data_IF_605688160491
#
_entry.id   IF_605688160491
#
_cell.length_a   1.000
_cell.length_b   1.000
_cell.length_c   1.000
_cell.angle_alpha   90.00
_cell.angle_beta   90.00
_cell.angle_gamma   90.00
#
_symmetry.space_group_name_H-M   'P 1'
#
loop_
_entity.id
_entity.type
_entity.pdbx_description
1 polymer ?
#
# COMPACT_ATOMS: atom_id res chain seq x y z
N UNK A 1 -30.87 7.46 27.15
CA UNK A 1 -31.26 8.80 26.26
C UNK A 1 -30.26 8.89 24.88
N UNK A 2 -30.83 8.95 24.15
CA UNK A 2 -30.85 8.65 22.70
C UNK A 2 -28.85 8.74 21.79
N UNK A 3 -28.47 7.85 21.56
CA UNK A 3 -27.00 7.99 20.26
C UNK A 3 -27.80 7.98 19.33
N UNK A 4 -27.74 9.65 18.76
CA UNK A 4 -27.98 9.86 17.34
C UNK A 4 -26.52 9.28 17.28
N UNK A 5 -26.20 8.80 16.19
CA UNK A 5 -24.81 8.09 15.58
C UNK A 5 -25.07 9.91 14.43
N UNK A 6 -23.88 10.57 14.77
CA UNK A 6 -23.72 11.58 14.14
C UNK A 6 -23.08 11.23 12.58
N UNK A 7 -24.43 11.23 11.47
CA UNK A 7 -24.52 10.72 9.85
C UNK A 7 -23.25 11.69 9.32
N UNK A 8 -22.99 12.98 9.96
CA UNK A 8 -22.14 13.68 9.45
C UNK A 8 -20.58 13.08 9.35
N UNK A 9 -20.22 12.46 10.10
CA UNK A 9 -18.94 11.35 9.99
C UNK A 9 -18.85 10.82 9.21
N UNK A 10 -19.41 9.95 9.05
CA UNK A 10 -19.87 9.04 7.90
C UNK A 10 -20.13 9.58 6.30
N UNK A 11 -20.40 10.66 6.31
CA UNK A 11 -20.42 11.37 4.58
C UNK A 11 -19.58 11.78 4.45
N UNK A 12 -18.46 12.63 6.11
CA UNK A 12 -17.12 13.44 6.02
C UNK A 12 -15.81 12.09 5.35
N UNK A 13 -16.18 11.30 6.07
CA UNK A 13 -15.41 9.72 5.24
C UNK A 13 -15.71 8.97 4.00
N UNK A 14 -17.00 9.56 3.72
CA UNK A 14 -17.54 8.78 2.42
C UNK A 14 -17.12 9.78 1.03
N UNK A 15 -17.13 11.08 1.72
CA UNK A 15 -16.67 12.05 0.72
C UNK A 15 -14.85 12.37 0.01
N UNK A 16 -14.10 11.46 1.11
CA UNK A 16 -12.94 11.67 0.86
C UNK A 16 -12.67 10.38 0.54
N UNK A 17 -13.69 9.69 0.08
CA UNK A 17 -13.27 7.72 0.17
C UNK A 17 -12.06 7.65 0.47
N UNK A 18 -12.05 7.74 2.42
CA UNK A 18 -11.21 7.26 3.25
C UNK A 18 -9.50 7.54 2.90
N UNK A 19 -9.37 8.95 2.15
CA UNK A 19 -8.09 9.02 1.61
C UNK A 19 -8.11 10.45 3.29
N UNK A 20 -6.92 10.18 3.35
CA UNK A 20 -6.18 11.81 4.65
C UNK A 20 -6.18 12.76 3.97
N UNK A 21 -6.83 13.34 4.36
CA UNK A 21 -7.21 14.63 3.96
C UNK A 21 -5.97 15.67 3.74
N UNK A 22 -5.22 16.11 4.28
CA UNK A 22 -3.70 16.21 4.15
C UNK A 22 -2.46 15.50 3.64
N UNK A 23 -2.50 14.36 4.22
CA UNK A 23 -1.34 13.82 3.58
C UNK A 23 -1.63 12.71 2.40
N UNK A 24 -2.92 12.91 1.75
CA UNK A 24 -3.58 12.29 0.80
C UNK A 24 -3.32 10.35 0.62
N UNK A 25 -3.03 9.41 1.79
CA UNK A 25 -2.56 8.44 1.44
C UNK A 25 -4.00 7.80 1.95
N UNK A 26 -4.89 6.85 0.63
CA UNK A 26 -5.76 5.66 1.10
C UNK A 26 -5.48 4.84 2.66
N UNK A 27 -6.52 5.53 3.31
CA UNK A 27 -6.17 4.37 5.01
C UNK A 27 -7.59 3.64 5.66
N UNK A 28 -8.33 2.87 4.74
CA UNK A 28 -9.65 2.69 5.03
C UNK A 28 -9.73 2.58 6.59
N UNK A 29 -9.28 2.05 7.01
CA UNK A 29 -8.95 1.36 8.81
C UNK A 29 -8.72 2.56 9.96
N UNK A 30 -7.72 3.48 9.00
CA UNK A 30 -6.65 4.36 10.04
C UNK A 30 -6.98 5.75 9.87
N UNK A 31 -8.48 5.98 9.92
CA UNK A 31 -9.04 7.25 9.09
C UNK A 31 -9.87 7.46 10.34
N UNK A 32 -9.48 9.07 11.31
CA UNK A 32 -10.49 9.59 12.26
C UNK A 32 -10.93 10.71 11.55
N UNK A 33 -12.49 11.22 11.91
CA UNK A 33 -12.75 12.38 11.87
C UNK A 33 -12.44 13.70 12.76
N UNK A 34 -11.81 14.74 12.92
CA UNK A 34 -11.32 15.51 13.55
C UNK A 34 -12.13 17.01 12.71
N UNK A 35 -12.61 17.86 14.39
CA UNK A 35 -13.01 18.74 13.74
C UNK A 35 -11.84 20.25 13.87
N UNK A 36 -12.20 20.44 12.91
CA UNK A 36 -11.58 21.62 12.41
C UNK A 36 -11.30 22.84 13.39
N UNK A 37 -12.26 23.39 13.56
CA UNK A 37 -12.50 24.03 15.00
C UNK A 37 -12.82 23.36 16.16
N UNK A 38 -12.05 23.28 16.85
CA UNK A 38 -12.16 22.22 17.99
C UNK A 38 -13.41 22.99 18.82
N UNK A 39 -14.37 21.67 19.37
CA UNK A 39 -15.46 21.55 20.35
C UNK A 39 -14.92 22.75 21.59
N UNK A 40 -13.90 22.75 22.12
CA UNK A 40 -13.51 23.25 23.07
C UNK A 40 -13.65 25.06 22.59
N UNK A 41 -12.84 25.05 21.54
CA UNK A 41 -13.39 26.53 21.01
C UNK A 41 -14.56 27.27 20.45
N UNK A 42 -15.74 26.21 20.89
CA UNK A 42 -16.69 26.63 20.22
C UNK A 42 -17.04 25.79 18.85
N UNK A 43 -16.18 24.68 18.49
CA UNK A 43 -16.49 23.84 16.87
C UNK A 43 -17.88 23.00 17.09
N UNK A 44 -18.19 23.37 16.12
CA UNK A 44 -19.72 22.04 15.99
C UNK A 44 -19.57 20.97 15.25
N UNK A 45 -20.85 19.96 15.20
CA UNK A 45 -20.82 18.73 14.80
C UNK A 45 -21.12 18.70 12.98
N UNK A 46 -21.08 20.34 12.34
CA UNK A 46 -21.78 20.06 10.95
C UNK A 46 -20.15 19.69 10.12
N UNK A 47 -21.29 19.28 9.28
CA UNK A 47 -20.20 18.42 8.25
C UNK A 47 -18.97 19.00 7.48
N UNK A 48 -19.33 20.78 7.94
CA UNK A 48 -18.31 21.73 7.17
C UNK A 48 -17.04 22.30 8.18
N UNK A 49 -17.51 21.66 9.49
CA UNK A 49 -16.17 21.84 10.83
C UNK A 49 -15.50 20.17 10.79
N UNK A 50 -16.37 19.15 9.66
CA UNK A 50 -15.62 17.93 9.99
C UNK A 50 -14.27 18.22 8.78
N UNK A 51 -13.39 17.01 9.06
CA UNK A 51 -12.82 16.83 8.07
C UNK A 51 -11.75 15.51 8.49
N UNK A 52 -12.14 14.40 7.80
CA UNK A 52 -11.34 13.12 7.23
C UNK A 52 -9.48 12.97 7.45
N UNK A 53 -9.02 12.65 8.62
CA UNK A 53 -7.53 12.53 8.28
C UNK A 53 -6.81 11.01 9.03
N UNK A 54 -5.91 10.77 8.56
CA UNK A 54 -5.18 9.55 9.07
C UNK A 54 -4.73 9.88 10.63
N UNK A 55 -4.27 9.10 11.50
CA UNK A 55 -3.91 9.37 13.31
C UNK A 55 -2.72 9.89 13.38
N UNK A 56 -1.72 9.86 12.34
CA UNK A 56 -0.25 10.64 12.66
C UNK A 56 -0.97 12.11 12.28
N UNK A 57 -1.87 12.35 11.16
CA UNK A 57 -2.07 13.58 10.72
C UNK A 57 -3.03 14.26 11.83
N UNK A 58 -3.99 13.57 12.65
CA UNK A 58 -4.58 13.96 13.43
C UNK A 58 -3.71 14.45 14.96
N UNK A 59 -2.56 13.70 15.24
CA UNK A 59 -1.81 13.86 15.58
C UNK A 59 -1.05 15.61 15.65
N UNK A 60 -0.70 15.41 14.38
CA UNK A 60 0.53 16.66 13.98
C UNK A 60 -0.67 18.01 14.11
N UNK A 61 -2.37 17.34 13.45
CA UNK A 61 -2.33 19.07 13.74
C UNK A 61 -2.93 19.72 15.81
N UNK A 62 -2.55 18.53 16.35
CA UNK A 62 -2.92 18.84 17.78
C UNK A 62 -1.15 19.40 18.34
N UNK A 63 -0.57 19.26 17.67
CA UNK A 63 1.11 19.51 17.84
C UNK A 63 1.65 20.47 17.57
N UNK A 64 1.85 21.36 18.68
CA UNK A 64 2.49 22.55 18.63
C UNK A 64 3.74 22.49 18.39
N UNK A 65 4.97 22.92 17.56
CA UNK A 65 6.10 22.98 17.82
C UNK A 65 6.68 24.45 17.40
N UNK A 66 7.90 24.93 18.48
CA UNK A 66 8.66 26.13 17.88
C UNK A 66 9.50 25.74 16.58
N UNK A 67 9.57 24.63 15.72
CA UNK A 67 10.51 24.58 14.45
C UNK A 67 9.24 24.15 13.01
N UNK A 68 8.02 24.29 13.53
CA UNK A 68 6.85 24.17 11.99
C UNK A 68 5.92 24.79 12.66
N UNK A 69 5.10 25.47 11.51
CA UNK A 69 3.99 26.32 11.72
C UNK A 69 3.05 25.42 12.26
N UNK A 70 2.10 25.65 12.90
CA UNK A 70 0.99 25.10 12.82
C UNK A 70 -0.14 25.22 12.07
N UNK A 71 -0.75 24.12 11.64
CA UNK A 71 -1.78 24.07 11.23
C UNK A 71 -3.32 25.04 11.77
N UNK A 72 -3.57 25.99 10.35
CA UNK A 72 -4.76 26.63 10.80
C UNK A 72 -5.79 26.21 10.29
N UNK A 73 -7.30 26.55 10.64
CA UNK A 73 -8.33 26.32 10.39
C UNK A 73 -8.79 26.43 8.96
N UNK A 74 -8.01 27.38 8.30
CA UNK A 74 -8.42 27.61 6.64
C UNK A 74 -7.64 26.47 6.26
N UNK A 75 -6.67 26.24 6.26
CA UNK A 75 -5.36 25.32 5.88
C UNK A 75 -6.24 24.35 6.19
N UNK A 76 -6.68 23.33 6.78
CA UNK A 76 -7.43 22.30 7.43
C UNK A 76 -8.50 22.40 6.03
N UNK A 77 -9.74 23.31 5.63
CA UNK A 77 -11.04 23.27 5.19
C UNK A 77 -10.34 23.19 3.58
N UNK A 78 -9.04 24.24 3.32
CA UNK A 78 -8.74 23.67 2.34
C UNK A 78 -8.46 22.54 1.46
N UNK A 79 -7.48 22.25 2.09
CA UNK A 79 -6.94 20.64 2.16
C UNK A 79 -8.06 19.70 2.25
N UNK A 80 -9.03 19.59 3.05
CA UNK A 80 -10.43 19.07 2.89
C UNK A 80 -11.14 19.38 1.36
N UNK A 81 -11.23 20.57 1.02
CA UNK A 81 -12.28 20.59 -0.40
C UNK A 81 -11.28 19.87 -1.12
N UNK A 82 -9.73 20.54 -1.25
CA UNK A 82 -9.27 19.66 -2.58
C UNK A 82 -9.03 18.43 -2.77
N UNK A 83 -9.03 17.28 -1.46
CA UNK A 83 -9.39 16.10 -1.18
C UNK A 83 -11.16 15.47 -1.92
N UNK A 84 -12.22 16.18 -1.60
CA UNK A 84 -13.30 16.33 -2.17
C UNK A 84 -13.65 16.41 -3.42
N UNK A 85 -12.77 17.28 -4.12
CA UNK A 85 -12.32 17.58 -5.40
C UNK A 85 -12.07 16.56 -5.91
N UNK A 86 -10.63 15.98 -5.53
CA UNK A 86 -10.43 15.23 -6.28
C UNK A 86 -10.85 13.78 -6.61
N UNK A 87 -11.61 13.28 -5.39
CA UNK A 87 -12.45 12.04 -5.08
C UNK A 87 -13.42 12.27 -6.15
N UNK A 88 -13.93 13.18 -6.11
CA UNK A 88 -15.26 13.32 -7.52
C UNK A 88 -15.03 13.63 -9.16
N UNK A 89 -13.79 13.94 -9.17
CA UNK A 89 -13.15 13.56 -10.08
C UNK A 89 -12.45 12.51 -10.73
N UNK A 90 -12.24 11.49 -9.29
CA UNK A 90 -11.38 10.41 -10.15
C UNK A 90 -10.14 10.66 -10.23
N UNK A 91 -9.50 11.39 -10.09
CA UNK A 91 -8.07 11.87 -9.57
C UNK A 91 -7.14 11.12 -8.56
N UNK A 92 -7.54 10.53 -7.21
CA UNK A 92 -6.99 9.78 -6.21
C UNK A 92 -6.66 8.46 -6.97
N UNK A 93 -5.55 8.14 -6.53
CA UNK A 93 -5.28 6.91 -7.44
C UNK A 93 -5.62 5.85 -6.00
N UNK A 94 -5.97 4.91 -6.67
CA UNK A 94 -6.66 3.79 -5.48
C UNK A 94 -4.90 3.19 -5.72
N UNK A 95 -4.13 3.50 -4.52
CA UNK A 95 -2.94 2.73 -4.53
C UNK A 95 -2.82 2.28 -3.05
N UNK A 96 -3.78 1.08 -3.23
CA UNK A 96 -3.61 0.04 -2.23
C UNK A 96 -3.49 -1.28 -2.66
N UNK A 97 -2.18 -1.30 -3.50
CA UNK A 97 -1.63 -2.32 -3.47
C UNK A 97 -0.80 -1.80 -2.26
N UNK A 98 -0.27 -2.36 -1.22
CA UNK A 98 0.63 -2.95 0.19
C UNK A 98 1.72 -2.92 -0.67
N UNK A 99 2.65 -1.90 -1.15
CA UNK A 99 4.38 -1.78 -1.56
C UNK A 99 4.30 -3.01 -0.69
N UNK A 100 4.80 -3.99 -0.67
CA UNK A 100 5.19 -5.59 0.47
C UNK A 100 6.07 -4.84 0.65
N UNK A 101 6.38 -4.57 2.17
CA UNK A 101 8.00 -4.57 2.72
C UNK A 101 9.06 -5.39 2.19
N UNK A 102 8.22 -6.92 1.59
CA UNK A 102 9.59 -7.31 0.62
C UNK A 102 9.23 -7.70 -0.53
N UNK A 103 9.42 -6.44 -1.47
CA UNK A 103 9.91 -6.46 -2.82
C UNK A 103 10.35 -7.66 -3.54
N UNK A 104 11.36 -8.49 -2.47
CA UNK A 104 12.29 -9.86 -2.53
C UNK A 104 11.06 -10.76 -3.15
N UNK A 105 9.68 -11.05 -2.67
CA UNK A 105 8.91 -11.92 -2.40
C UNK A 105 8.14 -11.96 -3.44
N UNK A 106 7.75 -10.92 -3.99
CA UNK A 106 7.18 -10.68 -4.96
C UNK A 106 7.84 -10.83 -6.30
N UNK A 107 9.21 -10.31 -6.31
CA UNK A 107 10.12 -11.05 -7.49
C UNK A 107 10.20 -12.14 -7.75
N UNK A 108 10.46 -12.94 -6.38
CA UNK A 108 11.10 -14.39 -6.24
C UNK A 108 9.84 -15.05 -7.22
N UNK A 109 8.78 -14.62 -6.97
CA UNK A 109 7.01 -15.01 -7.56
C UNK A 109 6.92 -14.46 -8.60
N UNK A 110 7.30 -13.92 -9.08
CA UNK A 110 7.46 -13.36 -10.46
C UNK A 110 8.39 -13.71 -11.93
N UNK A 111 9.47 -14.30 -11.10
CA UNK A 111 10.94 -14.55 -11.68
C UNK A 111 10.78 -16.47 -12.13
N UNK A 112 9.36 -16.85 -11.47
CA UNK A 112 9.36 -18.54 -12.22
C UNK A 112 7.56 -18.21 -13.12
N UNK A 113 6.90 -16.98 -12.91
CA UNK A 113 6.54 -16.86 -14.15
C UNK A 113 7.35 -15.81 -15.39
N UNK A 114 7.91 -15.29 -15.36
CA UNK A 114 8.85 -14.64 -15.97
C UNK A 114 9.56 -15.90 -16.90
N UNK A 115 10.36 -16.65 -16.55
CA UNK A 115 11.00 -17.59 -17.38
C UNK A 115 9.64 -18.37 -18.24
N UNK A 116 8.70 -18.44 -18.08
CA UNK A 116 7.62 -18.82 -18.96
C UNK A 116 7.03 -18.01 -20.24
N UNK A 117 7.63 -17.10 -19.68
CA UNK A 117 7.22 -16.10 -21.45
C UNK A 117 8.67 -15.75 -22.07
N UNK A 118 8.05 -15.26 -23.20
CA UNK A 118 9.48 -15.15 -24.22
C UNK A 118 10.02 -13.66 -23.78
N UNK A 119 9.61 -12.45 -23.65
CA UNK A 119 9.47 -11.80 -23.44
C UNK A 119 10.81 -11.56 -21.97
N UNK A 120 10.78 -11.99 -20.98
CA UNK A 120 10.73 -11.78 -19.49
C UNK A 120 11.93 -12.66 -19.84
N UNK A 121 12.95 -13.52 -20.98
CA UNK A 121 13.74 -14.34 -21.27
C UNK A 121 14.83 -13.39 -20.81
N UNK A 122 15.98 -13.87 -19.62
CA UNK A 122 17.27 -13.37 -19.67
C UNK A 122 16.98 -11.84 -18.49
N UNK A 123 15.98 -11.75 -18.44
CA UNK A 123 15.85 -10.22 -17.37
C UNK A 123 16.62 -10.52 -16.11
N UNK A 124 18.35 -10.06 -15.55
CA UNK A 124 18.46 -9.89 -14.39
C UNK A 124 17.37 -9.90 -13.04
N UNK A 125 17.68 -10.58 -12.10
CA UNK A 125 16.70 -10.05 -10.99
C UNK A 125 16.82 -8.97 -10.14
N UNK A 126 17.85 -7.87 -10.38
CA UNK A 126 18.21 -6.38 -9.99
C UNK A 126 16.96 -5.65 -11.01
N UNK A 127 17.46 -5.81 -12.56
CA UNK A 127 16.51 -5.46 -13.45
C UNK A 127 15.14 -5.57 -13.15
N UNK A 128 14.29 -6.75 -12.53
CA UNK A 128 13.06 -6.74 -12.36
C UNK A 128 12.96 -6.30 -11.21
N UNK A 129 13.51 -6.38 -10.01
CA UNK A 129 13.28 -5.53 -8.75
C UNK A 129 13.17 -4.07 -9.32
N UNK A 130 13.90 -3.69 -9.87
CA UNK A 130 14.15 -2.23 -10.61
C UNK A 130 13.12 -1.74 -11.35
N UNK A 131 12.82 -2.27 -12.05
CA UNK A 131 11.05 -2.58 -13.38
C UNK A 131 9.81 -2.61 -12.23
N UNK A 132 9.75 -3.57 -10.94
CA UNK A 132 8.84 -3.49 -9.96
C UNK A 132 8.62 -2.88 -9.27
N UNK A 133 9.77 -1.88 -8.62
CA UNK A 133 9.73 -1.18 -7.28
C UNK A 133 9.30 0.53 -8.25
N UNK A 134 9.41 0.56 -9.65
CA UNK A 134 9.58 1.51 -10.67
C UNK A 134 8.02 1.87 -10.75
N UNK A 135 7.17 0.28 -11.32
CA UNK A 135 5.90 0.65 -11.00
C UNK A 135 5.11 1.10 -9.63
N UNK A 136 5.51 -0.01 -9.11
CA UNK A 136 4.63 0.24 -7.84
C UNK A 136 5.40 1.68 -6.84
N UNK A 137 5.69 2.59 -7.40
CA UNK A 137 6.49 3.70 -6.67
C UNK A 137 5.48 4.92 -7.42
N UNK A 138 5.48 4.57 -8.93
CA UNK A 138 4.82 5.29 -9.54
C UNK A 138 5.82 6.89 -9.84
N UNK A 139 7.09 6.05 -9.97
CA UNK A 139 8.24 7.38 -9.89
C UNK A 139 8.98 7.43 -11.19
N UNK A 140 9.97 8.53 -11.59
CA UNK A 140 11.01 8.24 -12.89
C UNK A 140 12.17 7.67 -12.33
N UNK A 141 12.83 6.89 -12.34
CA UNK A 141 14.20 6.44 -12.77
C UNK A 141 15.06 7.97 -12.44
N UNK A 142 15.69 8.13 -11.15
CA UNK A 142 17.04 9.55 -11.45
C UNK A 142 18.29 8.57 -11.41
N UNK A 143 19.08 8.50 -12.42
CA UNK A 143 20.17 8.23 -12.55
C UNK A 143 21.72 9.19 -12.54
N UNK A 144 22.47 9.30 -11.47
CA UNK A 144 23.44 9.69 -11.10
C UNK A 144 24.87 8.85 -11.14
N UNK A 145 25.70 9.34 -12.00
CA UNK A 145 26.94 9.07 -12.66
C UNK A 145 27.69 9.01 -11.34
N UNK A 146 28.81 8.47 -11.04
CA UNK A 146 29.94 8.96 -10.33
C UNK A 146 31.76 8.17 -11.26
N UNK A 147 31.94 9.13 -11.61
CA UNK A 147 33.27 9.51 -11.99
C UNK A 147 33.61 8.08 -13.05
N UNK A 148 32.94 7.61 -13.68
CA UNK A 148 33.04 6.48 -14.55
C UNK A 148 32.93 4.77 -14.29
N UNK A 149 32.48 4.82 -13.26
CA UNK A 149 33.20 3.38 -12.74
C UNK A 149 31.43 3.04 -12.44
N UNK A 150 30.78 3.81 -11.47
CA UNK A 150 29.40 3.27 -10.75
C UNK A 150 28.19 4.69 -11.26
N UNK A 151 27.34 3.67 -10.60
CA UNK A 151 25.91 4.16 -10.87
C UNK A 151 24.92 4.22 -9.91
N UNK A 152 24.48 5.25 -9.32
CA UNK A 152 23.24 5.39 -8.33
C UNK A 152 22.09 5.47 -9.16
N UNK A 153 21.14 4.44 -9.06
CA UNK A 153 19.95 4.97 -9.43
C UNK A 153 19.14 4.49 -8.17
N UNK A 154 18.54 5.77 -8.24
CA UNK A 154 17.31 5.94 -7.32
C UNK A 154 15.71 6.07 -7.97
N UNK A 155 14.83 5.06 -7.07
CA UNK A 155 13.31 4.77 -7.43
C UNK A 155 12.80 5.20 -5.93
N UNK A 156 11.90 6.55 -5.85
CA UNK A 156 10.97 6.61 -5.04
C UNK A 156 12.08 7.06 -3.59
N UNK A 157 12.46 6.64 -2.39
CA UNK A 157 13.43 6.09 -1.51
C UNK A 157 14.24 5.04 -1.76
N UNK A 158 14.07 3.92 -2.42
CA UNK A 158 15.15 3.09 -2.69
C UNK A 158 16.33 3.75 -3.75
N UNK A 159 17.69 3.16 -3.25
CA UNK A 159 18.41 3.34 -4.00
C UNK A 159 20.09 2.39 -4.47
N UNK A 160 19.81 2.12 -5.67
CA UNK A 160 20.69 1.05 -6.07
C UNK A 160 22.04 1.62 -6.96
N UNK A 161 22.95 0.59 -6.21
CA UNK A 161 24.47 1.05 -6.33
C UNK A 161 24.89 -0.06 -7.74
N UNK A 162 25.10 0.50 -8.77
CA UNK A 162 25.72 -0.82 -10.44
C UNK A 162 26.73 0.11 -10.58
N UNK A 163 27.20 -1.09 -11.26
CA UNK A 163 28.23 -0.83 -12.05
C UNK A 163 28.27 -0.51 -13.70
N UNK A 164 29.09 0.65 -13.80
CA UNK A 164 28.25 1.25 -15.26
C UNK A 164 30.26 1.05 -16.05
N UNK A 165 29.77 -0.24 -17.43
CA UNK A 165 31.07 -0.46 -18.14
C UNK A 165 31.46 0.91 -18.92
N UNK A 166 32.62 1.37 -18.99
CA UNK A 166 33.73 2.14 -19.68
C UNK A 166 32.63 2.35 -21.22
N UNK A 167 32.09 3.81 -21.31
CA UNK A 167 31.40 4.05 -22.07
C UNK A 167 30.31 3.99 -22.79
N UNK A 168 29.29 3.13 -21.86
CA UNK A 168 27.83 3.54 -21.46
C UNK A 168 27.48 4.76 -20.62
N UNK A 169 26.50 4.85 -21.20
CA UNK A 169 25.09 5.92 -20.17
C UNK A 169 24.13 5.28 -19.43
N UNK A 170 24.01 3.92 -19.45
CA UNK A 170 23.34 3.24 -18.39
C UNK A 170 24.32 2.17 -17.94
N UNK A 171 23.78 2.02 -16.59
CA UNK A 171 23.74 0.30 -16.09
C UNK A 171 23.39 -0.94 -16.67
N UNK A 172 23.89 -1.68 -17.05
CA UNK A 172 23.66 -3.15 -17.98
C UNK A 172 21.92 -3.07 -17.26
N UNK A 173 21.92 -3.22 -16.19
CA UNK A 173 20.53 -4.02 -15.93
C UNK A 173 19.05 -2.53 -16.98
N UNK A 174 20.06 -1.57 -16.72
CA UNK A 174 18.75 -0.34 -17.47
C UNK A 174 18.45 -0.52 -18.85
N UNK A 175 20.11 -0.87 -19.56
CA UNK A 175 20.00 -1.05 -20.82
C UNK A 175 19.29 -2.36 -20.86
N UNK A 176 19.31 -3.23 -20.19
CA UNK A 176 18.46 -4.73 -20.88
C UNK A 176 17.02 -4.26 -20.41
N UNK A 177 16.41 -3.73 -19.59
CA UNK A 177 14.87 -3.12 -19.72
C UNK A 177 14.43 -2.32 -21.03
N UNK A 178 16.03 -1.62 -21.32
CA UNK A 178 15.62 -0.76 -22.27
C UNK A 178 15.30 -1.37 -23.61
N UNK A 179 16.35 -2.07 -24.10
CA UNK A 179 16.11 -3.16 -25.03
C UNK A 179 15.02 -4.28 -25.34
N UNK A 180 14.19 -4.26 -24.06
CA UNK A 180 12.85 -5.08 -24.10
C UNK A 180 12.04 -4.04 -24.06
N UNK A 181 12.29 -2.99 -24.33
CA UNK A 181 10.93 -2.06 -24.50
C UNK A 181 10.33 -1.84 -22.75
N UNK A 182 10.44 -2.09 -22.09
CA UNK A 182 9.95 -2.51 -20.54
C UNK A 182 9.85 -1.10 -19.75
N UNK A 183 11.01 -0.14 -20.00
CA UNK A 183 11.71 1.44 -19.53
C UNK A 183 11.40 2.18 -21.02
N UNK A 184 10.94 3.31 -20.98
CA UNK A 184 10.87 4.25 -22.10
C UNK A 184 11.78 5.47 -21.69
N UNK A 185 12.64 6.34 -22.15
CA UNK A 185 13.33 7.56 -22.36
C UNK A 185 12.27 9.09 -22.63
N UNK A 186 11.91 9.25 -22.06
CA UNK A 186 10.74 10.76 -22.21
C UNK A 186 11.65 11.68 -21.62
N UNK A 187 11.59 13.24 -21.88
CA UNK A 187 11.90 14.51 -21.54
C UNK A 187 13.27 14.08 -20.77
N UNK A 188 14.35 13.24 -20.75
CA UNK A 188 15.09 12.83 -19.82
C UNK A 188 15.37 12.30 -18.41
N UNK A 189 13.64 11.91 -18.65
CA UNK A 189 13.69 11.11 -17.61
C UNK A 189 13.24 9.15 -18.11
N UNK A 190 13.99 8.44 -17.12
CA UNK A 190 13.49 7.03 -17.52
C UNK A 190 12.47 6.69 -16.80
N UNK A 191 11.43 6.10 -17.49
CA UNK A 191 10.02 5.62 -16.66
C UNK A 191 9.63 4.38 -17.11
N UNK A 192 8.36 4.07 -16.90
CA UNK A 192 8.05 2.41 -17.25
C UNK A 192 7.22 2.55 -18.45
N UNK A 193 7.43 1.86 -19.29
CA UNK A 193 6.78 1.57 -20.43
C UNK A 193 5.38 1.64 -20.65
N UNK A 194 4.70 2.01 -21.66
CA UNK A 194 3.10 0.72 -21.62
C UNK A 194 3.52 -0.85 -21.78
N UNK A 195 4.37 -0.67 -22.35
CA UNK A 195 4.50 -2.22 -22.79
C UNK A 195 4.58 -2.75 -21.31
N UNK A 196 5.70 -2.30 -20.26
CA UNK A 196 6.40 -2.64 -19.36
C UNK A 196 5.18 -2.47 -18.17
N UNK A 197 4.32 -1.51 -18.28
CA UNK A 197 3.50 -1.97 -17.43
C UNK A 197 1.90 -3.27 -17.61
N UNK A 198 2.21 -3.08 -19.00
CA UNK A 198 1.04 -4.22 -19.04
C UNK A 198 1.78 -5.57 -18.88
N UNK A 199 3.31 -6.01 -18.86
CA UNK A 199 4.15 -6.85 -19.03
C UNK A 199 3.57 -7.14 -17.62
N UNK A 200 4.21 -5.96 -16.11
CA UNK A 200 3.90 -6.53 -14.81
C UNK A 200 2.47 -6.64 -14.68
N UNK A 201 1.15 -6.37 -15.08
CA UNK A 201 -0.27 -6.41 -14.71
C UNK A 201 -0.42 -8.02 -15.24
N UNK A 202 0.24 -8.22 -15.97
CA UNK A 202 -0.29 -9.28 -16.94
C UNK A 202 0.53 -10.82 -16.15
N UNK A 203 1.47 -10.18 -15.24
CA UNK A 203 2.76 -11.26 -14.17
C UNK A 203 1.59 -10.71 -12.72
N UNK A 204 1.61 -9.78 -12.28
CA UNK A 204 1.10 -9.80 -11.12
C UNK A 204 -0.67 -10.70 -11.36
N UNK A 205 -1.23 -10.29 -12.22
CA UNK A 205 -2.65 -11.07 -12.42
C UNK A 205 -2.18 -12.58 -12.20
N UNK A 206 -1.43 -12.89 -12.23
CA UNK A 206 -1.09 -14.78 -12.54
C UNK A 206 -0.25 -15.33 -10.71
N UNK A 207 -0.38 -14.04 -10.09
CA UNK A 207 0.31 -14.28 -8.98
C UNK A 207 -0.76 -14.90 -7.96
N UNK A 208 -0.84 -16.51 -7.67
CA UNK A 208 -1.75 -16.65 -6.41
C UNK A 208 -2.19 -15.87 -5.58
N UNK A 209 -3.32 -15.69 -5.08
CA UNK A 209 -3.58 -14.94 -3.77
C UNK A 209 -4.33 -15.48 -2.76
N UNK A 210 -4.47 -15.69 -1.91
CA UNK A 210 -4.97 -15.85 -0.60
C UNK A 210 -5.42 -15.01 0.42
N UNK A 211 -6.49 -15.43 1.22
CA UNK A 211 -7.27 -14.79 2.32
C UNK A 211 -6.68 -14.89 3.58
N UNK A 212 -5.68 -13.85 3.85
CA UNK A 212 -5.90 -13.59 5.98
C UNK A 212 -6.66 -13.39 6.40
N UNK A 213 -7.66 -14.08 7.02
CA UNK A 213 -8.15 -13.04 8.02
C UNK A 213 -8.14 -13.45 9.55
N UNK A 214 -7.34 -12.20 10.16
CA UNK A 214 -6.46 -11.60 11.12
C UNK A 214 -7.63 -11.43 12.41
N UNK A 215 -7.58 -12.56 13.76
CA UNK A 215 -8.79 -12.50 14.18
C UNK A 215 -7.98 -11.83 15.55
N UNK A 216 -8.96 -11.23 16.31
CA UNK A 216 -8.92 -10.74 17.81
C UNK A 216 -10.09 -11.47 18.86
N UNK A 217 -10.10 -12.60 19.31
CA UNK A 217 -11.32 -12.56 20.49
C UNK A 217 -11.44 -11.62 21.35
N UNK A 218 -12.25 -10.81 21.27
CA UNK A 218 -12.88 -10.01 22.61
C UNK A 218 -12.98 -10.52 23.79
N UNK A 219 -13.96 -11.87 23.59
CA UNK A 219 -13.90 -13.25 25.22
C UNK A 219 -12.65 -13.10 25.66
N UNK A 220 -11.88 -14.06 25.01
CA UNK A 220 -10.36 -14.67 25.72
C UNK A 220 -9.45 -13.50 25.27
N UNK A 221 -9.51 -12.39 24.67
CA UNK A 221 -8.03 -11.79 24.35
C UNK A 221 -7.21 -13.12 23.02
N UNK A 222 -7.46 -13.61 22.75
CA UNK A 222 -6.69 -15.30 21.88
C UNK A 222 -6.88 -13.79 20.22
N UNK A 223 -5.51 -14.37 19.68
CA UNK A 223 -5.11 -13.27 18.51
C UNK A 223 -4.70 -14.49 17.52
N UNK A 224 -5.40 -14.96 16.42
CA UNK A 224 -5.07 -16.07 15.32
C UNK A 224 -5.38 -15.22 13.74
N UNK A 225 -4.48 -16.09 12.90
CA UNK A 225 -4.95 -15.84 11.57
C UNK A 225 -5.94 -16.77 11.05
N UNK A 226 -6.61 -16.87 10.42
CA UNK A 226 -6.69 -17.71 9.27
C UNK A 226 -6.58 -17.52 7.61
N UNK A 227 -6.27 -18.47 7.60
CA UNK A 227 -5.39 -18.18 5.62
C UNK A 227 -6.58 -19.27 4.84
N UNK A 228 -7.23 -18.47 4.39
CA UNK A 228 -8.01 -19.49 3.33
C UNK A 228 -8.08 -18.91 1.79
N UNK A 229 -8.43 -20.15 0.70
CA UNK A 229 -8.81 -19.59 -0.57
C UNK A 229 -9.86 -18.91 -1.09
N UNK A 230 -10.67 -19.28 0.05
CA UNK A 230 -12.47 -19.03 0.44
C UNK A 230 -12.56 -17.24 1.14
N UNK A 231 -12.59 -16.35 0.60
CA UNK A 231 -12.85 -14.71 1.49
C UNK A 231 -14.02 -15.19 1.82
N UNK A 232 -14.99 -15.82 1.31
CA UNK A 232 -16.63 -15.00 2.24
C UNK A 232 -17.05 -16.05 3.13
N UNK A 233 -15.98 -17.51 3.39
CA UNK A 233 -16.46 -18.24 4.91
C UNK A 233 -15.92 -18.17 6.03
N UNK A 234 -15.37 -16.80 5.97
CA UNK A 234 -14.71 -16.03 7.70
C UNK A 234 -15.59 -15.33 7.67
N UNK A 235 -16.42 -14.82 7.94
CA UNK A 235 -17.14 -13.50 8.59
C UNK A 235 -17.04 -13.10 10.10
N UNK A 236 -17.37 -12.12 10.94
CA UNK A 236 -17.63 -11.86 12.18
C UNK A 236 -18.41 -12.84 13.13
N UNK A 237 -19.45 -13.25 12.01
CA UNK A 237 -20.37 -14.07 12.38
C UNK A 237 -20.19 -16.10 12.49
N UNK A 238 -19.22 -16.37 11.49
CA UNK A 238 -19.05 -17.52 11.36
C UNK A 238 -17.78 -18.17 11.88
N UNK A 239 -17.30 -17.40 12.49
CA UNK A 239 -15.80 -17.66 13.12
C UNK A 239 -15.92 -17.55 14.61
N UNK A 240 -15.62 -18.68 15.11
CA UNK A 240 -15.68 -19.46 16.61
C UNK A 240 -14.09 -19.12 17.08
N UNK A 241 -13.67 -18.76 18.41
CA UNK A 241 -12.77 -18.38 18.76
C UNK A 241 -12.67 -19.90 18.94
N UNK A 242 -11.48 -20.65 18.54
CA UNK A 242 -10.66 -21.47 19.09
C UNK A 242 -10.59 -22.21 20.24
N UNK A 243 -10.06 -21.31 21.10
CA UNK A 243 -10.06 -21.77 22.28
C UNK A 243 -11.24 -21.58 23.33
N UNK A 244 -12.11 -20.29 23.31
CA UNK A 244 -13.22 -20.10 24.39
C UNK A 244 -14.33 -20.70 23.65
N UNK A 245 -14.27 -20.82 22.08
CA UNK A 245 -15.67 -21.14 21.77
C UNK A 245 -16.36 -19.66 21.19
N UNK A 246 -16.18 -18.36 21.28
CA UNK A 246 -17.01 -17.30 21.34
C UNK A 246 -17.08 -17.17 19.88
N UNK A 247 -18.13 -16.76 19.52
CA UNK A 247 -19.05 -16.13 18.26
C UNK A 247 -19.98 -15.07 17.86
N UNK A 248 -20.52 -14.84 16.98
CA UNK A 248 -21.48 -13.90 16.83
C UNK A 248 -21.31 -12.28 16.98
N UNK A 249 -19.97 -12.03 16.96
CA UNK A 249 -19.74 -10.61 16.81
C UNK A 249 -18.38 -10.26 17.56
N UNK A 250 -18.11 -11.07 18.99
CA UNK A 250 -17.22 -11.49 19.55
C UNK A 250 -15.74 -10.90 19.19
N UNK A 251 -15.61 -11.38 17.63
CA UNK A 251 -14.13 -11.36 17.02
C UNK A 251 -14.18 -10.11 16.55
N UNK A 252 -13.04 -9.26 16.77
CA UNK A 252 -12.42 -8.05 15.88
C UNK A 252 -12.08 -8.77 14.60
N UNK A 253 -12.29 -8.56 14.01
CA UNK A 253 -12.14 -9.22 11.92
C UNK A 253 -11.20 -8.33 11.21
N UNK A 254 -10.03 -8.70 10.58
CA UNK A 254 -9.62 -8.15 9.71
C UNK A 254 -9.39 -8.66 8.49
N UNK A 255 -9.36 -8.52 7.17
CA UNK A 255 -9.62 -9.55 5.57
C UNK A 255 -8.20 -8.54 4.98
N UNK A 256 -7.16 -9.50 5.24
CA UNK A 256 -5.93 -9.08 4.13
C UNK A 256 -6.11 -9.97 2.44
N UNK A 257 -5.38 -9.87 1.53
CA UNK A 257 -5.10 -10.47 0.53
C UNK A 257 -3.73 -10.22 0.69
N UNK A 258 -3.19 -11.46 0.29
CA UNK A 258 -2.04 -11.80 0.40
C UNK A 258 -1.52 -12.59 -1.05
N UNK A 259 -0.75 -11.81 -1.58
CA UNK A 259 0.04 -12.90 -2.85
C UNK A 259 1.06 -13.65 -2.45
N UNK A 260 1.01 -14.83 -3.52
CA UNK A 260 1.42 -16.11 -3.34
C UNK A 260 0.86 -17.07 -2.53
N UNK A 261 1.66 -18.41 -2.35
CA UNK A 261 0.02 -19.49 -1.91
C UNK A 261 0.31 -19.70 -0.08
N UNK A 262 -0.90 -20.25 0.53
CA UNK A 262 -1.21 -20.42 1.65
C UNK A 262 -0.05 -20.74 2.51
N UNK A 263 0.20 -22.45 1.72
CA UNK A 263 1.69 -22.73 2.44
C UNK A 263 2.56 -22.24 2.78
N UNK A 264 3.05 -21.12 2.31
CA UNK A 264 3.99 -20.47 2.54
C UNK A 264 4.15 -19.91 3.80
N UNK A 265 3.22 -19.79 4.75
CA UNK A 265 2.52 -18.75 5.47
C UNK A 265 2.32 -20.03 6.97
N UNK A 266 1.92 -20.98 6.39
CA UNK A 266 1.20 -21.96 6.90
C UNK A 266 1.57 -23.92 6.84
N UNK A 267 1.58 -24.28 8.00
CA UNK A 267 2.31 -25.78 7.61
C UNK A 267 1.23 -26.36 6.69
N UNK A 268 2.00 -26.53 5.77
CA UNK A 268 1.35 -27.94 4.38
C UNK A 268 1.72 -29.08 4.83
N UNK A 269 2.44 -29.99 4.16
CA UNK A 269 2.78 -31.20 4.61
C UNK A 269 3.88 -31.52 5.49
N UNK A 270 3.86 -30.30 6.97
CA UNK A 270 5.03 -30.25 7.83
C UNK A 270 4.51 -31.54 8.73
N UNK A 271 6.12 -31.95 9.16
CA UNK A 271 5.89 -32.67 10.46
C UNK A 271 5.21 -32.60 11.16
N UNK A 272 4.16 -33.75 11.87
CA UNK A 272 3.76 -33.25 13.02
C UNK A 272 4.13 -33.07 14.57
N UNK A 273 4.06 -31.91 15.04
CA UNK A 273 5.16 -31.55 16.14
C UNK A 273 4.52 -32.45 16.91
N UNK A 274 5.09 -33.06 17.97
CA UNK A 274 4.53 -33.67 19.36
C UNK A 274 4.38 -35.84 19.44
N UNK A 275 4.55 -36.11 17.99
CA UNK A 275 3.94 -37.39 18.11
C UNK A 275 5.32 -38.21 18.23
N UNK A 276 5.46 -38.27 19.79
CA UNK A 276 5.99 -39.21 20.49
C UNK A 276 5.05 -40.75 20.50
#
# INVERSE_FOLDING_TARGET
MSTQLNNNSAIALSKSARHCCLCRKYLPLSMQVHHIKEKKRGGTDELDNLIPVCIQCHSAIHTKTDMTRAFTDAELKSSRDIVYEMVSEGKLPVSDINIPSDFTQIVSLLKDELQKKEVGNNISETSMEILVKTYFYNTDIQIMNSDGEYSYVKIGSDMFFLNIEKYYKYPRQIIELLEKELLSEEDGGLHISPTGETFLQGLIGTIPTYTQVKVKCLNCGLHFIICTWDKERHTNKTIHCPECGANNGRNLVWIQEKPGFIFEDVPGNAMLCGME
#
